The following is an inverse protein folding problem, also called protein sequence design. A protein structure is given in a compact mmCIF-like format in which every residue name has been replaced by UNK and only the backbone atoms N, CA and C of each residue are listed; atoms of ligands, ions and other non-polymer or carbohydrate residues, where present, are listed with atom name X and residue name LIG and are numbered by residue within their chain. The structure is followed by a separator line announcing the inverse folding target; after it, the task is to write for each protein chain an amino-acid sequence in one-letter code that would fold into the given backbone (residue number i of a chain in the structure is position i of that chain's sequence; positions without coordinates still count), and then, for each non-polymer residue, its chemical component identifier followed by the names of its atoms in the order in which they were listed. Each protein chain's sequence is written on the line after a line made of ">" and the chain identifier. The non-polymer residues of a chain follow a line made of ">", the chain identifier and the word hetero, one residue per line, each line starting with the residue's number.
data_IF_082704051186
#
_entry.id   IF_082704051186
#
_cell.length_a   1.000
_cell.length_b   1.000
_cell.length_c   1.000
_cell.angle_alpha   90.00
_cell.angle_beta   90.00
_cell.angle_gamma   90.00
#
_symmetry.space_group_name_H-M   'P 1'
#
loop_
_entity.id
_entity.type
_entity.pdbx_description
1 polymer ?
#
# COMPACT_ATOMS: atom_id res chain seq x y z
N UNK A 1 14.03 -0.14 -10.07
CA UNK A 1 13.45 -0.37 -11.22
C UNK A 1 12.01 -1.10 -10.49
N UNK A 2 11.08 -0.52 -9.96
CA UNK A 2 9.66 -1.47 -9.88
C UNK A 2 8.68 -0.95 -11.35
N UNK A 3 7.96 -2.15 -11.11
CA UNK A 3 7.23 -1.64 -12.94
C UNK A 3 6.16 -1.32 -12.53
N UNK A 4 6.04 -0.02 -13.54
CA UNK A 4 4.79 0.95 -13.29
C UNK A 4 3.94 0.74 -14.03
N UNK A 5 3.21 -0.87 -14.03
CA UNK A 5 2.07 -0.78 -15.32
C UNK A 5 0.85 -1.11 -14.00
N UNK A 6 0.70 -1.64 -12.80
CA UNK A 6 -1.08 -1.39 -12.36
C UNK A 6 -1.50 0.01 -12.58
N UNK A 7 -1.23 1.02 -13.46
CA UNK A 7 -2.02 2.13 -13.36
C UNK A 7 -3.79 2.55 -14.34
N UNK A 8 -3.37 1.46 -15.49
CA UNK A 8 -4.39 2.24 -16.39
C UNK A 8 -5.54 1.52 -16.55
N UNK A 9 -5.86 1.06 -15.35
CA UNK A 9 -7.58 0.32 -15.59
C UNK A 9 -8.28 1.17 -15.09
N UNK A 10 -8.05 2.28 -13.99
CA UNK A 10 -8.94 3.55 -13.83
C UNK A 10 -9.24 4.86 -14.45
N UNK A 11 -9.05 4.76 -16.12
CA UNK A 11 -9.44 5.58 -17.05
C UNK A 11 -11.10 5.27 -17.67
N UNK A 12 -11.15 4.00 -17.43
CA UNK A 12 -13.11 4.08 -17.71
C UNK A 12 -13.82 3.80 -16.25
N UNK A 13 -14.53 4.42 -15.83
CA UNK A 13 -14.94 4.49 -14.81
C UNK A 13 -16.22 3.08 -15.17
N UNK A 14 -16.10 1.74 -15.13
CA UNK A 14 -17.22 1.17 -15.95
C UNK A 14 -18.06 0.52 -14.72
N UNK A 15 -19.10 1.28 -14.69
CA UNK A 15 -20.32 1.17 -13.54
C UNK A 15 -20.45 -0.74 -13.40
N UNK A 16 -20.41 -0.93 -12.13
CA UNK A 16 -21.42 -2.53 -11.97
C UNK A 16 -23.06 -2.22 -12.07
N UNK A 17 -23.09 -2.53 -13.33
CA UNK A 17 -25.06 -2.54 -13.20
C UNK A 17 -25.72 -3.50 -12.66
N UNK A 18 -26.83 -3.60 -12.14
CA UNK A 18 -27.71 -4.96 -12.03
C UNK A 18 -27.76 -5.53 -12.62
N UNK A 19 -28.04 -5.11 -13.45
CA UNK A 19 -28.62 -6.10 -15.16
C UNK A 19 -27.31 -6.98 -15.49
N UNK A 20 -26.97 -8.30 -15.35
CA UNK A 20 -25.63 -8.84 -16.00
C UNK A 20 -25.63 -8.73 -17.86
N UNK A 21 -27.33 -8.37 -18.33
CA UNK A 21 -26.92 -8.55 -19.74
C UNK A 21 -27.32 -6.31 -20.00
N UNK A 22 -26.37 -5.98 -19.23
CA UNK A 22 -26.23 -4.30 -19.64
C UNK A 22 -25.07 -4.38 -20.43
N UNK A 23 -24.99 -4.16 -21.81
CA UNK A 23 -23.45 -3.85 -22.34
C UNK A 23 -22.67 -2.97 -22.30
N UNK A 24 -23.17 -2.32 -21.42
CA UNK A 24 -22.53 -0.77 -20.48
C UNK A 24 -21.92 -1.84 -19.60
N UNK A 25 -22.21 -2.47 -19.28
CA UNK A 25 -21.62 -3.25 -17.26
C UNK A 25 -20.27 -3.65 -17.90
N UNK A 26 -19.66 -3.75 -16.57
CA UNK A 26 -18.53 -4.22 -16.19
C UNK A 26 -18.49 -5.49 -16.15
N UNK A 27 -19.78 -6.30 -15.33
CA UNK A 27 -19.59 -7.80 -16.22
C UNK A 27 -19.53 -8.03 -17.51
N UNK A 28 -20.30 -7.44 -18.66
CA UNK A 28 -20.51 -7.96 -19.97
C UNK A 28 -18.92 -7.36 -20.80
N UNK A 29 -18.40 -6.00 -20.22
CA UNK A 29 -17.26 -5.85 -21.07
C UNK A 29 -16.13 -6.22 -20.26
N UNK A 30 -15.99 -7.41 -19.07
CA UNK A 30 -15.29 -8.16 -18.96
C UNK A 30 -15.22 -9.46 -19.65
N UNK A 31 -16.05 -9.87 -19.86
CA UNK A 31 -16.89 -11.28 -20.82
C UNK A 31 -16.32 -10.73 -22.68
N UNK A 32 -16.85 -9.65 -22.98
CA UNK A 32 -15.72 -9.47 -23.88
C UNK A 32 -14.39 -9.53 -23.78
N UNK A 33 -13.85 -9.13 -22.81
CA UNK A 33 -12.35 -9.47 -22.94
C UNK A 33 -11.66 -10.54 -22.27
N UNK A 34 -12.21 -11.48 -22.14
CA UNK A 34 -11.77 -12.69 -21.74
C UNK A 34 -11.33 -13.50 -22.61
N UNK A 35 -10.10 -14.39 -22.37
CA UNK A 35 -9.80 -15.28 -23.54
C UNK A 35 -10.47 -16.87 -22.78
N UNK A 36 -9.86 -17.59 -24.16
CA UNK A 36 -10.85 -18.97 -23.94
C UNK A 36 -10.21 -19.62 -22.68
N UNK A 37 -9.37 -19.12 -22.30
CA UNK A 37 -7.62 -19.78 -21.56
C UNK A 37 -8.93 -19.42 -20.11
N UNK A 38 -9.33 -17.82 -19.88
CA UNK A 38 -10.32 -17.15 -18.94
C UNK A 38 -10.77 -18.04 -18.32
N UNK A 39 -12.03 -17.99 -19.17
CA UNK A 39 -13.06 -18.96 -19.18
C UNK A 39 -13.01 -20.11 -18.44
N UNK A 40 -12.68 -21.20 -19.47
CA UNK A 40 -11.67 -22.23 -18.99
C UNK A 40 -11.85 -22.55 -17.65
N UNK A 41 -11.13 -21.75 -17.08
CA UNK A 41 -10.35 -21.59 -15.59
C UNK A 41 -11.63 -21.06 -14.70
N UNK A 42 -12.62 -20.90 -15.11
CA UNK A 42 -14.34 -19.95 -14.03
C UNK A 42 -14.74 -21.75 -12.87
N UNK A 43 -14.98 -21.32 -12.44
CA UNK A 43 -15.59 -22.89 -11.59
C UNK A 43 -17.06 -22.90 -12.38
N UNK A 44 -17.13 -24.64 -12.52
CA UNK A 44 -19.08 -25.00 -12.96
C UNK A 44 -19.78 -24.02 -12.58
N UNK A 45 -20.13 -23.61 -11.43
CA UNK A 45 -21.14 -22.69 -10.78
C UNK A 45 -20.93 -21.43 -11.88
N UNK A 46 -19.57 -20.98 -11.57
CA UNK A 46 -19.60 -19.85 -12.83
C UNK A 46 -20.03 -19.57 -13.88
N UNK A 47 -20.07 -20.36 -14.76
CA UNK A 47 -20.29 -20.76 -16.00
C UNK A 47 -21.48 -21.37 -16.04
N UNK A 48 -22.46 -22.20 -15.00
CA UNK A 48 -23.72 -22.39 -14.81
C UNK A 48 -24.34 -20.80 -14.76
N UNK A 49 -23.86 -20.34 -13.87
CA UNK A 49 -24.16 -18.59 -13.78
C UNK A 49 -23.87 -17.61 -15.00
N UNK A 50 -22.85 -17.83 -15.70
CA UNK A 50 -22.70 -17.02 -17.06
C UNK A 50 -23.72 -17.85 -17.86
N UNK A 51 -24.29 -19.02 -18.21
CA UNK A 51 -24.78 -19.64 -19.13
C UNK A 51 -26.09 -19.28 -19.08
N UNK A 52 -26.65 -19.18 -17.70
CA UNK A 52 -28.12 -18.85 -17.19
C UNK A 52 -28.51 -17.55 -17.53
N UNK A 53 -27.60 -16.38 -16.89
CA UNK A 53 -27.98 -15.21 -17.40
C UNK A 53 -28.03 -14.77 -18.79
N UNK A 54 -27.22 -15.10 -19.49
CA UNK A 54 -27.05 -15.30 -21.15
C UNK A 54 -28.24 -16.55 -21.90
N UNK A 55 -28.92 -17.04 -21.12
CA UNK A 55 -30.11 -18.15 -22.22
C UNK A 55 -29.63 -19.17 -22.60
N UNK A 56 -28.06 -19.63 -22.12
CA UNK A 56 -27.39 -20.20 -22.79
C UNK A 56 -27.49 -21.72 -22.28
N UNK A 57 -27.75 -22.89 -22.59
CA UNK A 57 -28.02 -24.10 -22.55
C UNK A 57 -26.74 -24.65 -21.86
N UNK A 58 -26.53 -25.04 -20.46
CA UNK A 58 -25.38 -25.16 -19.72
C UNK A 58 -25.55 -27.05 -19.64
N UNK A 59 -24.60 -27.97 -19.72
CA UNK A 59 -24.73 -29.36 -19.56
C UNK A 59 -23.35 -29.33 -18.72
N UNK A 60 -23.44 -29.90 -18.12
CA UNK A 60 -22.20 -30.22 -17.08
C UNK A 60 -21.37 -31.32 -17.17
N UNK A 61 -21.66 -31.83 -18.16
CA UNK A 61 -20.95 -32.82 -18.96
C UNK A 61 -19.86 -32.46 -20.35
N UNK A 62 -20.21 -31.39 -21.00
CA UNK A 62 -19.50 -30.80 -22.12
C UNK A 62 -19.49 -29.27 -21.34
N UNK A 63 -18.54 -28.91 -20.69
CA UNK A 63 -18.07 -27.28 -20.40
C UNK A 63 -17.37 -26.95 -21.49
N UNK A 64 -16.13 -27.62 -22.76
CA UNK A 64 -16.22 -26.88 -23.86
C UNK A 64 -17.15 -26.90 -24.86
N UNK A 65 -18.52 -27.71 -24.68
CA UNK A 65 -19.36 -26.63 -25.65
C UNK A 65 -20.25 -25.61 -25.21
N UNK A 66 -20.16 -25.53 -23.71
CA UNK A 66 -20.90 -23.64 -23.75
C UNK A 66 -19.81 -23.06 -23.70
N UNK A 67 -18.63 -23.37 -23.60
CA UNK A 67 -17.54 -22.08 -23.63
C UNK A 67 -17.36 -21.98 -25.34
N UNK A 68 -17.84 -23.00 -26.15
CA UNK A 68 -17.93 -22.25 -27.72
C UNK A 68 -18.67 -21.83 -27.59
N UNK A 69 -20.52 -22.57 -27.11
CA UNK A 69 -21.32 -21.49 -27.87
C UNK A 69 -21.27 -19.71 -27.36
N UNK A 70 -20.65 -19.74 -26.29
CA UNK A 70 -20.68 -18.21 -25.68
C UNK A 70 -19.60 -17.43 -26.66
N UNK A 71 -19.14 -18.32 -27.17
CA UNK A 71 -17.76 -17.08 -28.01
C UNK A 71 -18.40 -17.21 -29.20
N UNK A 72 -18.98 -18.63 -29.82
CA UNK A 72 -19.86 -18.34 -31.42
C UNK A 72 -21.42 -17.65 -31.11
N UNK A 73 -21.60 -17.02 -29.64
CA UNK A 73 -22.98 -16.14 -29.86
C UNK A 73 -22.26 -14.78 -29.33
N UNK A 74 -21.17 -14.48 -29.36
CA UNK A 74 -20.37 -13.33 -28.95
C UNK A 74 -20.63 -12.72 -28.26
N UNK A 75 -20.94 -13.81 -26.76
CA UNK A 75 -21.14 -13.18 -24.93
C UNK A 75 -19.55 -12.92 -24.55
N UNK A 76 -18.77 -13.87 -25.05
CA UNK A 76 -16.92 -13.53 -24.90
C UNK A 76 -16.46 -13.22 -26.47
N UNK A 77 -15.16 -12.61 -26.36
CA UNK A 77 -14.61 -12.33 -27.42
C UNK A 77 -13.14 -12.43 -27.42
N UNK A 78 -12.23 -12.91 -28.39
CA UNK A 78 -10.63 -13.26 -28.02
C UNK A 78 -10.06 -11.75 -27.85
N UNK A 79 -9.72 -11.57 -26.56
CA UNK A 79 -8.79 -9.98 -26.26
C UNK A 79 -7.81 -10.38 -26.96
N UNK A 80 -7.09 -9.41 -27.58
CA UNK A 80 -5.80 -9.16 -28.07
C UNK A 80 -5.11 -8.71 -26.76
N UNK A 81 -3.58 -9.54 -26.73
CA UNK A 81 -3.16 -9.85 -25.30
C UNK A 81 -2.87 -8.87 -24.66
N UNK A 82 -2.66 -7.23 -25.29
CA UNK A 82 -2.82 -6.11 -24.40
C UNK A 82 -3.76 -6.32 -23.86
N UNK A 83 -4.95 -5.98 -23.53
CA UNK A 83 -6.25 -6.02 -22.65
C UNK A 83 -6.90 -7.20 -22.36
N UNK A 84 -6.31 -8.31 -22.42
CA UNK A 84 -7.10 -9.48 -21.50
C UNK A 84 -7.18 -9.45 -20.18
N UNK A 85 -8.72 -9.42 -19.94
CA UNK A 85 -9.29 -9.34 -18.31
C UNK A 85 -8.43 -10.61 -17.44
N UNK A 86 -8.02 -10.86 -16.26
CA UNK A 86 -7.08 -11.85 -15.41
C UNK A 86 -8.81 -12.53 -15.14
N UNK A 87 -8.21 -13.99 -14.90
CA UNK A 87 -9.15 -14.84 -14.00
C UNK A 87 -9.88 -14.09 -13.05
N UNK A 88 -8.94 -13.83 -11.92
CA UNK A 88 -9.55 -13.38 -10.91
C UNK A 88 -10.39 -12.01 -10.43
N UNK A 89 -10.02 -11.45 -12.16
CA UNK A 89 -11.19 -10.31 -12.00
C UNK A 89 -12.42 -10.72 -12.20
N UNK A 90 -12.45 -11.79 -13.30
CA UNK A 90 -13.83 -11.78 -13.68
C UNK A 90 -14.76 -12.42 -13.13
N UNK A 91 -13.65 -13.51 -11.94
CA UNK A 91 -14.38 -14.36 -10.82
C UNK A 91 -15.21 -13.24 -10.17
N UNK A 92 -14.25 -12.29 -9.37
CA UNK A 92 -14.91 -11.67 -8.25
C UNK A 92 -16.07 -10.66 -8.73
N UNK A 93 -16.28 -10.27 -10.28
CA UNK A 93 -17.08 -9.60 -10.76
C UNK A 93 -18.61 -10.50 -10.65
N UNK A 94 -18.16 -12.00 -11.28
CA UNK A 94 -18.93 -12.95 -11.39
C UNK A 94 -19.87 -13.44 -9.65
N UNK A 95 -19.19 -13.20 -8.87
CA UNK A 95 -19.49 -13.59 -7.36
C UNK A 95 -20.60 -12.20 -7.16
N UNK A 96 -19.91 -11.33 -7.17
CA UNK A 96 -20.73 -9.82 -6.80
C UNK A 96 -21.54 -9.97 -7.36
N UNK A 97 -22.14 -10.20 -9.05
CA UNK A 97 -23.19 -10.33 -10.21
C UNK A 97 -24.27 -11.28 -9.25
N UNK A 98 -23.93 -12.64 -8.85
CA UNK A 98 -24.48 -13.60 -8.23
C UNK A 98 -25.02 -12.94 -6.97
N UNK A 99 -24.20 -12.79 -6.26
CA UNK A 99 -25.16 -12.29 -4.96
C UNK A 99 -26.22 -11.22 -4.83
N UNK A 100 -26.04 -10.42 -6.34
CA UNK A 100 -26.67 -8.77 -6.48
C UNK A 100 -28.59 -9.66 -7.00
N UNK A 101 -28.28 -10.73 -8.02
CA UNK A 101 -29.25 -11.60 -8.93
C UNK A 101 -29.88 -11.70 -7.53
N UNK A 102 -29.28 -12.54 -6.49
CA UNK A 102 -30.12 -13.53 -5.34
C UNK A 102 -30.59 -12.12 -4.36
N UNK A 103 -30.44 -11.39 -4.43
CA UNK A 103 -31.00 -10.09 -3.28
C UNK A 103 -31.84 -9.31 -4.04
N UNK A 104 -32.21 -9.47 -5.78
CA UNK A 104 -32.91 -8.83 -6.13
C UNK A 104 -34.30 -10.22 -6.57
N UNK A 105 -34.22 -11.79 -6.54
CA UNK A 105 -35.05 -12.49 -7.02
C UNK A 105 -35.51 -12.50 -4.69
N UNK A 106 -34.81 -12.10 -3.73
CA UNK A 106 -35.20 -12.58 -2.24
C UNK A 106 -36.41 -11.26 -2.30
N UNK A 107 -36.06 -10.16 -3.07
CA UNK A 107 -36.82 -8.67 -2.82
C UNK A 107 -37.92 -8.69 -3.44
N UNK A 108 -38.14 -9.86 -4.77
CA UNK A 108 -39.46 -10.06 -5.33
C UNK A 108 -40.42 -10.94 -4.79
N UNK A 109 -39.37 -11.85 -4.07
CA UNK A 109 -40.21 -12.89 -3.44
C UNK A 109 -40.85 -12.28 -1.96
N UNK A 110 -40.13 -11.29 -1.77
CA UNK A 110 -40.72 -10.45 0.01
C UNK A 110 -41.97 -9.54 -0.82
N UNK A 111 -41.63 -8.64 -2.14
CA UNK A 111 -42.78 -8.21 -2.49
C UNK A 111 -44.65 -9.18 -2.72
N UNK A 112 -44.11 -10.27 -3.31
CA UNK A 112 -45.32 -11.44 -3.49
C UNK A 112 -45.49 -11.84 -2.31
N UNK A 113 -44.75 -11.43 -1.10
CA UNK A 113 -45.36 -12.24 -0.27
C UNK A 113 -47.30 -11.77 0.03
N UNK A 114 -47.81 -12.27 0.55
CA UNK A 114 -49.27 -11.58 0.07
C UNK A 114 -49.52 -11.34 2.06
N UNK A 115 -48.38 -11.60 2.86
CA UNK A 115 -48.29 -11.33 4.13
C UNK A 115 -48.41 -9.81 4.41
N UNK A 116 -48.00 -9.20 3.58
CA UNK A 116 -47.82 -7.62 3.76
C UNK A 116 -49.23 -6.69 3.12
N UNK A 117 -49.54 -6.98 2.48
CA UNK A 117 -50.64 -5.96 1.94
C UNK A 117 -51.18 -5.08 2.96
N UNK A 118 -51.31 -3.89 3.10
CA UNK A 118 -51.67 -3.51 4.24
C UNK A 118 -53.22 -3.26 4.06
N UNK A 119 -53.98 -3.59 4.79
CA UNK A 119 -55.64 -3.39 4.92
C UNK A 119 -55.87 -2.06 4.76
N UNK A 120 -56.83 -2.00 3.62
CA UNK A 120 -57.56 -0.56 3.82
C UNK A 120 -58.51 -0.51 5.27
N UNK A 121 -58.21 1.11 5.97
CA UNK A 121 -58.87 1.14 7.42
C UNK A 121 -60.26 1.17 7.12
N UNK A 122 -60.77 0.45 6.39
CA UNK A 122 -62.60 0.81 6.14
C UNK A 122 -63.38 -0.78 6.78
N UNK A 123 -62.48 -1.93 6.98
CA UNK A 123 -62.80 -3.30 7.19
C UNK A 123 -62.77 -3.68 8.89
N UNK A 124 -63.12 -3.34 9.78
CA UNK A 124 -62.41 -3.62 11.49
C UNK A 124 -63.52 -4.04 11.88
N UNK A 125 -64.54 -5.07 11.92
CA UNK A 125 -65.25 -5.91 12.37
C UNK A 125 -65.03 -5.53 13.93
N UNK A 126 -66.07 -5.80 14.88
CA UNK A 126 -65.80 -5.23 16.11
C UNK A 126 -65.34 -6.14 17.46
N UNK A 127 -64.75 -7.53 16.30
CA UNK A 127 -64.17 -8.32 17.23
C UNK A 127 -62.95 -8.60 17.45
N UNK A 128 -62.28 -7.87 17.22
CA UNK A 128 -61.01 -8.04 17.75
C UNK A 128 -59.86 -7.53 18.66
N UNK A 129 -59.29 -8.40 19.39
CA UNK A 129 -58.81 -7.80 20.57
C UNK A 129 -57.51 -7.11 20.50
N UNK A 130 -57.31 -5.74 20.81
CA UNK A 130 -56.29 -5.04 21.34
C UNK A 130 -55.48 -5.79 21.97
N UNK A 131 -54.42 -6.65 21.48
CA UNK A 131 -53.29 -6.55 21.93
C UNK A 131 -52.33 -5.53 21.91
N UNK A 132 -52.09 -5.00 23.06
CA UNK A 132 -51.64 -3.47 23.37
C UNK A 132 -49.74 -3.53 23.73
N UNK A 133 -49.07 -3.91 22.25
CA UNK A 133 -47.81 -4.03 22.60
C UNK A 133 -47.15 -3.16 23.13
N UNK A 134 -46.58 -2.74 24.31
CA UNK A 134 -45.78 -2.09 25.01
C UNK A 134 -44.33 -2.25 24.42
N UNK A 135 -44.16 -3.35 23.84
CA UNK A 135 -42.81 -3.63 23.35
C UNK A 135 -42.53 -2.98 21.16
N UNK A 136 -43.62 -2.32 20.77
CA UNK A 136 -43.59 -1.56 19.88
C UNK A 136 -43.64 -0.19 20.26
N UNK A 137 -44.01 0.26 20.83
CA UNK A 137 -43.92 1.85 21.57
C UNK A 137 -42.61 1.97 22.33
N UNK A 138 -41.87 0.81 22.54
CA UNK A 138 -40.89 0.92 23.25
C UNK A 138 -39.72 0.76 21.97
N UNK A 139 -39.69 -0.26 21.43
CA UNK A 139 -39.06 -0.05 19.71
C UNK A 139 -38.85 1.32 19.22
N UNK A 140 -40.48 1.59 18.57
CA UNK A 140 -40.49 3.37 18.30
C UNK A 140 -39.94 4.19 18.88
N UNK A 141 -39.68 4.14 20.14
CA UNK A 141 -39.06 5.35 21.21
C UNK A 141 -37.90 5.36 21.21
N UNK A 142 -37.03 4.30 21.30
CA UNK A 142 -35.60 3.75 20.91
C UNK A 142 -35.19 4.72 19.31
N UNK A 143 -35.79 4.12 18.76
CA UNK A 143 -35.75 4.63 17.29
C UNK A 143 -36.10 6.04 17.13
N UNK A 144 -37.44 6.58 17.98
CA UNK A 144 -37.30 8.10 17.68
C UNK A 144 -36.45 9.01 19.15
N UNK A 145 -35.66 8.03 19.47
CA UNK A 145 -34.24 8.96 20.67
C UNK A 145 -33.14 9.36 19.51
N UNK A 146 -32.93 8.40 18.40
CA UNK A 146 -31.86 8.94 17.63
C UNK A 146 -32.05 9.77 16.63
N UNK A 147 -32.96 10.17 16.15
CA UNK A 147 -33.47 10.71 14.90
C UNK A 147 -34.44 11.77 15.40
N UNK A 148 -34.52 12.35 16.49
CA UNK A 148 -35.32 13.89 16.92
C UNK A 148 -36.49 14.59 16.51
N UNK A 149 -37.20 13.24 15.93
CA UNK A 149 -38.42 13.68 15.08
C UNK A 149 -39.39 14.42 16.22
N UNK A 150 -40.39 15.27 15.82
CA UNK A 150 -41.29 15.70 16.70
C UNK A 150 -42.55 15.32 16.01
N UNK A 151 -43.26 14.62 17.31
CA UNK A 151 -44.82 13.49 17.55
C UNK A 151 -45.81 14.16 16.16
N UNK A 152 -46.16 12.65 15.53
CA UNK A 152 -47.14 12.52 14.81
C UNK A 152 -47.55 10.94 15.49
N UNK A 153 -48.35 11.44 16.49
CA UNK A 153 -49.07 9.58 17.61
C UNK A 153 -49.71 8.98 16.57
N UNK A 154 -49.31 8.18 15.53
CA UNK A 154 -50.34 7.09 14.54
C UNK A 154 -49.65 6.48 15.28
N UNK A 155 -50.66 5.23 16.44
CA UNK A 155 -50.29 3.82 17.12
C UNK A 155 -50.87 3.18 16.16
N UNK A 156 -50.02 2.08 15.33
CA UNK A 156 -50.57 1.42 14.73
C UNK A 156 -51.06 0.41 15.56
N UNK A 157 -52.42 0.52 15.65
CA UNK A 157 -52.57 -0.90 16.27
C UNK A 157 -53.15 -2.02 15.53
N UNK A 158 -52.28 -3.59 16.02
CA UNK A 158 -52.34 -4.54 15.41
C UNK A 158 -53.41 -5.61 16.37
N UNK A 159 -54.30 -5.75 15.64
CA UNK A 159 -55.87 -6.48 16.19
C UNK A 159 -55.73 -7.82 15.94
N UNK A 160 -55.72 -8.18 16.88
CA UNK A 160 -55.64 -10.20 16.96
C UNK A 160 -56.85 -10.60 17.03
N UNK A 161 -57.59 -11.41 16.36
CA UNK A 161 -58.70 -11.99 16.55
C UNK A 161 -58.62 -13.29 17.88
N UNK A 162 -59.95 -13.16 18.38
CA UNK A 162 -60.28 -14.26 19.67
C UNK A 162 -60.01 -15.94 19.45
N UNK A 163 -59.89 -15.87 17.83
CA UNK A 163 -60.31 -17.56 17.38
C UNK A 163 -58.47 -18.29 17.45
N UNK A 164 -57.71 -17.61 17.48
CA UNK A 164 -56.32 -17.95 17.11
C UNK A 164 -56.21 -19.11 17.89
N UNK A 165 -55.83 -20.44 17.55
CA UNK A 165 -55.27 -21.33 18.26
C UNK A 165 -54.32 -21.36 19.08
N UNK A 166 -53.92 -22.31 19.90
CA UNK A 166 -52.76 -21.79 21.31
C UNK A 166 -51.48 -22.17 20.44
N UNK A 167 -51.64 -22.75 19.13
CA UNK A 167 -50.42 -22.79 18.59
C UNK A 167 -50.00 -21.25 17.66
N UNK A 168 -50.77 -20.83 17.16
CA UNK A 168 -50.27 -19.07 16.55
C UNK A 168 -49.84 -18.26 17.87
N UNK A 169 -50.68 -18.03 18.82
CA UNK A 169 -49.48 -17.57 19.76
C UNK A 169 -48.02 -17.86 20.52
N UNK A 170 -48.45 -19.59 20.70
CA UNK A 170 -46.82 -19.91 20.88
C UNK A 170 -45.82 -19.78 19.40
N UNK A 171 -46.51 -19.71 18.44
CA UNK A 171 -45.35 -19.41 16.85
C UNK A 171 -45.42 -18.16 17.14
N UNK A 172 -46.21 -17.17 17.34
CA UNK A 172 -45.86 -15.75 17.13
C UNK A 172 -44.98 -15.34 18.27
N UNK A 173 -44.59 -16.14 19.76
CA UNK A 173 -44.19 -15.93 20.89
C UNK A 173 -42.53 -16.44 20.10
N UNK A 174 -42.43 -17.15 19.67
CA UNK A 174 -40.90 -17.94 19.36
C UNK A 174 -40.63 -17.29 18.29
N UNK A 175 -41.07 -16.43 17.48
CA UNK A 175 -40.53 -15.33 16.22
C UNK A 175 -40.15 -14.33 16.76
N UNK A 176 -41.16 -13.90 18.09
CA UNK A 176 -40.07 -12.45 19.16
C UNK A 176 -39.16 -12.93 19.67
N UNK A 177 -39.15 -14.10 20.03
CA UNK A 177 -37.60 -14.36 21.19
C UNK A 177 -36.90 -14.57 19.58
N UNK A 178 -36.71 -14.98 18.55
CA UNK A 178 -36.17 -15.15 17.43
C UNK A 178 -35.68 -13.66 16.85
N UNK A 179 -36.75 -12.90 16.89
CA UNK A 179 -36.06 -11.28 16.47
C UNK A 179 -35.64 -10.61 18.01
N UNK A 180 -35.44 -10.63 18.89
CA UNK A 180 -35.07 -10.21 19.66
C UNK A 180 -33.41 -10.91 20.16
N UNK A 181 -33.51 -12.16 19.70
CA UNK A 181 -31.77 -12.64 19.56
C UNK A 181 -31.34 -11.92 18.71
N UNK A 182 -31.97 -12.27 17.69
CA UNK A 182 -31.18 -11.58 16.37
C UNK A 182 -30.79 -10.14 16.64
N UNK A 183 -31.97 -9.19 17.40
CA UNK A 183 -31.49 -7.69 17.17
C UNK A 183 -30.39 -7.48 18.81
N UNK A 184 -29.98 -8.69 19.31
CA UNK A 184 -29.05 -8.46 20.54
C UNK A 184 -27.34 -9.08 19.75
N UNK A 185 -27.45 -9.74 18.53
CA UNK A 185 -26.11 -10.48 18.03
C UNK A 185 -25.84 -8.78 17.33
N UNK A 186 -26.99 -8.14 16.87
CA UNK A 186 -26.48 -6.97 15.82
C UNK A 186 -25.95 -5.71 16.67
N UNK A 187 -26.98 -5.60 17.83
CA UNK A 187 -25.97 -4.63 19.15
C UNK A 187 -24.65 -5.56 18.95
N UNK A 188 -24.36 -6.71 19.48
CA UNK A 188 -23.00 -7.15 19.64
C UNK A 188 -22.03 -6.27 18.54
N UNK A 189 -22.38 -6.63 16.87
CA UNK A 189 -21.42 -6.66 15.86
C UNK A 189 -21.53 -5.03 15.83
N UNK A 190 -22.46 -4.69 16.23
CA UNK A 190 -22.46 -2.86 16.19
C UNK A 190 -21.16 -2.29 17.11
N UNK A 191 -21.25 -3.13 18.47
CA UNK A 191 -20.17 -2.96 19.43
C UNK A 191 -18.51 -2.80 19.11
N UNK A 192 -18.52 -4.21 18.42
CA UNK A 192 -17.30 -4.81 17.65
C UNK A 192 -16.99 -3.57 16.86
N UNK A 193 -17.68 -3.34 15.74
CA UNK A 193 -17.29 -2.32 14.87
C UNK A 193 -16.78 -0.95 15.02
N UNK A 194 -17.60 -0.56 15.94
CA UNK A 194 -17.07 0.96 17.04
C UNK A 194 -15.61 0.66 17.00
N UNK A 195 -15.24 -0.65 18.24
CA UNK A 195 -13.98 -1.06 18.93
C UNK A 195 -13.43 -0.89 17.42
N UNK A 196 -13.84 -1.98 16.36
CA UNK A 196 -12.23 -1.81 15.18
C UNK A 196 -11.87 -0.76 14.43
N UNK A 197 -12.72 0.07 14.76
CA UNK A 197 -13.02 1.82 13.96
C UNK A 197 -11.94 2.66 14.69
N UNK A 198 -12.19 2.20 16.15
CA UNK A 198 -10.93 2.90 17.52
C UNK A 198 -9.59 2.33 17.23
N UNK A 199 -9.60 1.15 17.08
CA UNK A 199 -8.04 0.53 16.47
C UNK A 199 -7.56 0.99 15.60
N UNK A 200 -8.44 1.17 14.60
CA UNK A 200 -7.86 1.69 12.98
C UNK A 200 -7.56 3.04 13.06
N UNK A 201 -8.28 3.52 13.85
CA UNK A 201 -7.83 5.14 14.36
C UNK A 201 -6.45 5.38 15.02
N UNK A 202 -6.21 4.40 16.01
CA UNK A 202 -5.35 4.71 16.84
C UNK A 202 -3.86 4.24 16.05
N UNK A 203 -4.43 3.03 14.75
CA UNK A 203 -2.97 2.43 14.19
C UNK A 203 -2.79 3.21 13.27
N UNK A 204 -3.56 3.82 12.76
CA UNK A 204 -3.42 4.86 11.60
C UNK A 204 -2.51 6.31 12.48
N UNK A 205 -2.84 6.63 13.51
CA UNK A 205 -2.05 7.89 14.54
C UNK A 205 -0.61 7.15 14.39
N UNK A 206 -0.75 5.50 14.88
CA UNK A 206 1.06 5.12 15.28
C UNK A 206 1.73 5.46 14.04
N UNK A 207 1.02 4.86 12.30
CA UNK A 207 1.87 5.28 11.29
C UNK A 207 2.33 6.36 11.19
N UNK A 208 1.18 7.51 10.88
CA UNK A 208 1.92 8.91 11.08
C UNK A 208 2.61 9.32 11.75
N UNK A 209 2.97 9.11 12.95
CA UNK A 209 4.06 9.24 13.57
C UNK A 209 5.21 8.60 13.56
N UNK A 210 5.13 7.10 13.24
CA UNK A 210 6.39 6.71 12.82
C UNK A 210 6.59 7.05 11.33
N UNK A 211 5.63 7.85 10.27
CA UNK A 211 6.16 8.02 9.35
C UNK A 211 7.10 9.27 9.67
N UNK A 212 6.57 10.46 9.99
CA UNK A 212 7.23 11.80 10.68
C UNK A 212 8.50 11.28 11.32
N UNK A 213 8.64 10.61 11.89
CA UNK A 213 9.91 9.89 12.65
C UNK A 213 11.27 9.81 11.66
N UNK A 214 11.02 8.60 10.60
CA UNK A 214 11.27 8.79 9.83
C UNK A 214 12.02 9.64 8.50
N UNK A 215 10.93 10.78 8.45
CA UNK A 215 11.23 11.84 7.51
C UNK A 215 12.37 12.48 8.56
N UNK A 216 12.27 12.95 9.61
CA UNK A 216 13.35 13.42 10.23
C UNK A 216 14.43 12.64 10.36
N UNK A 217 14.72 11.52 10.45
CA UNK A 217 15.86 10.51 10.71
C UNK A 217 16.44 10.95 9.08
N UNK A 218 15.78 11.18 8.21
CA UNK A 218 16.17 10.77 6.35
C UNK A 218 17.09 12.18 6.49
N UNK A 219 16.23 13.84 6.62
CA UNK A 219 17.02 14.88 6.93
C UNK A 219 18.35 14.62 7.72
N UNK A 220 18.19 14.41 8.98
CA UNK A 220 19.55 14.54 9.91
C UNK A 220 20.38 13.30 9.37
N UNK A 221 20.27 12.52 8.22
CA UNK A 221 21.21 11.28 7.72
C UNK A 221 21.77 12.32 6.20
N UNK A 222 20.55 12.85 5.89
CA UNK A 222 21.28 13.93 4.54
C UNK A 222 22.39 14.86 5.44
N UNK A 223 21.98 15.39 6.31
CA UNK A 223 22.91 16.43 6.49
C UNK A 223 24.14 15.88 7.63
N UNK A 224 24.42 14.72 7.85
CA UNK A 224 25.86 14.36 8.30
C UNK A 224 26.25 13.52 6.95
N UNK A 225 25.79 13.27 5.77
CA UNK A 225 26.53 12.78 5.10
C UNK A 225 27.27 14.22 4.09
N UNK A 226 26.44 15.45 4.25
CA UNK A 226 27.19 16.56 3.63
C UNK A 226 28.50 17.17 4.53
N UNK A 227 28.30 16.85 5.79
CA UNK A 227 29.23 16.60 6.82
C UNK A 227 30.42 16.17 6.69
N UNK A 228 30.20 15.04 6.35
CA UNK A 228 31.37 14.33 6.08
C UNK A 228 32.47 14.22 4.79
N UNK A 229 31.11 15.03 3.77
CA UNK A 229 32.07 15.27 2.39
C UNK A 229 32.84 16.29 2.87
N UNK A 230 32.15 17.52 3.42
CA UNK A 230 33.26 18.49 3.66
C UNK A 230 34.05 18.16 4.40
N UNK A 231 34.47 17.24 5.62
CA UNK A 231 35.82 17.10 6.46
C UNK A 231 36.10 16.20 5.49
N UNK A 232 35.89 15.39 3.94
CA UNK A 232 36.55 14.71 3.43
C UNK A 232 37.37 15.30 2.66
N UNK A 233 36.92 16.64 2.05
CA UNK A 233 37.30 17.97 0.98
C UNK A 233 38.30 18.69 1.85
N UNK A 234 38.37 19.03 2.80
CA UNK A 234 39.11 19.79 3.63
C UNK A 234 40.53 18.69 4.75
N UNK A 235 40.39 17.25 4.44
CA UNK A 235 41.18 16.32 4.79
C UNK A 235 42.50 16.51 3.56
N UNK A 236 41.36 16.38 2.23
CA UNK A 236 42.14 16.57 0.98
C UNK A 236 42.91 17.42 0.85
N UNK A 237 42.53 18.50 0.94
CA UNK A 237 43.39 20.24 1.12
C UNK A 237 44.33 20.21 1.61
N UNK A 238 44.15 19.59 3.05
CA UNK A 238 45.17 19.98 4.23
C UNK A 238 46.51 18.41 3.93
N UNK A 239 46.03 17.37 3.17
CA UNK A 239 46.92 16.21 2.62
C UNK A 239 47.68 17.21 1.41
N UNK A 240 47.31 17.94 0.85
CA UNK A 240 48.12 18.70 -0.24
C UNK A 240 48.87 19.42 -0.19
N UNK A 241 48.45 20.12 1.39
CA UNK A 241 49.19 21.17 1.39
C UNK A 241 50.36 20.99 2.34
N UNK A 242 50.50 19.96 3.08
CA UNK A 242 51.68 19.18 3.65
C UNK A 242 52.47 18.49 2.63
N UNK A 243 51.64 17.62 1.50
CA UNK A 243 52.70 17.40 0.30
C UNK A 243 53.54 18.69 -0.22
N UNK A 244 53.18 19.77 -0.63
CA UNK A 244 53.31 21.05 -1.06
C UNK A 244 54.76 21.69 -0.05
N UNK A 245 54.27 21.72 1.48
CA UNK A 245 55.20 21.94 2.73
C UNK A 245 56.51 20.78 2.72
N UNK A 246 56.15 19.65 2.52
CA UNK A 246 57.45 18.60 2.30
C UNK A 246 57.99 18.61 1.09
N UNK A 247 57.90 19.06 -0.41
CA UNK A 247 58.28 19.12 -1.12
C UNK A 247 59.29 20.25 -1.13
N UNK A 248 58.38 21.43 -0.41
CA UNK A 248 59.21 22.33 -0.53
C UNK A 248 60.68 22.53 0.42
N UNK A 249 60.47 22.05 1.49
CA UNK A 249 61.48 21.33 3.24
C UNK A 249 62.57 20.53 2.12
N UNK A 250 62.27 19.91 1.78
CA UNK A 250 63.09 18.36 0.67
C UNK A 250 63.82 19.49 -0.19
N UNK A 251 63.30 20.43 -0.98
CA UNK A 251 63.98 20.99 -1.65
C UNK A 251 65.26 21.76 -1.12
N UNK A 252 64.62 22.81 -0.47
CA UNK A 252 65.39 23.02 0.79
C UNK A 252 66.81 22.84 0.97
N UNK A 253 66.52 21.39 1.80
CA UNK A 253 67.08 20.65 2.58
C UNK A 253 68.35 20.34 1.40
N UNK A 254 68.49 19.77 0.40
CA UNK A 254 69.23 19.55 -0.90
C UNK A 254 70.01 20.42 -1.22
N UNK A 255 69.34 22.06 -1.30
CA UNK A 255 70.43 23.07 -1.50
C UNK A 255 71.32 23.54 -0.52
N UNK A 256 70.94 23.34 1.12
CA UNK A 256 71.89 23.56 1.55
C UNK A 256 72.32 22.07 1.65
N UNK A 257 72.53 21.30 1.87
CA UNK A 257 73.99 20.10 1.02
C UNK A 257 74.44 20.59 0.43
N UNK A 258 74.16 20.72 -0.97
CA UNK A 258 74.56 21.50 -2.34
C UNK A 258 75.99 22.74 -1.92
N UNK A 259 75.44 23.37 -0.80
CA UNK A 259 75.91 24.38 -0.31
C UNK A 259 77.04 24.02 0.59
N UNK A 260 76.88 23.22 1.39
CA UNK A 260 78.13 22.76 2.25
C UNK A 260 79.32 22.07 1.95
N UNK A 261 77.86 21.56 0.62
CA UNK A 261 79.38 20.21 0.09
C UNK A 261 80.68 21.68 -0.69
N UNK A 262 80.03 22.09 -1.30
CA UNK A 262 80.89 23.18 -2.02
C UNK A 262 81.69 24.07 -1.27
N UNK A 263 80.97 24.39 0.22
CA UNK A 263 81.74 25.00 1.08
C UNK A 263 83.35 24.19 1.89
N UNK A 264 82.75 22.98 2.34
CA UNK A 264 83.86 21.69 2.24
C UNK A 264 84.85 21.85 1.30
N UNK A 265 84.53 21.78 0.12
CA UNK A 265 85.29 21.32 -1.41
C UNK A 265 86.22 22.73 -1.40
N UNK A 266 85.74 23.80 -1.21
CA UNK A 266 86.40 25.03 -0.74
C UNK A 266 87.56 25.06 0.23
N UNK A 267 87.24 24.30 1.56
CA UNK A 267 87.72 24.92 2.44
C UNK A 267 89.29 23.45 2.45
N UNK A 268 88.96 22.29 1.76
CA UNK A 268 90.12 21.06 1.51
C UNK A 268 90.67 21.61 0.24
N UNK A 269 90.33 22.54 -0.15
CA UNK A 269 91.06 23.32 -1.12
C UNK A 269 92.24 24.57 -0.74
N UNK A 270 91.71 24.96 -0.03
CA UNK A 270 92.31 26.29 1.01
C UNK A 270 93.76 25.39 1.98
N UNK A 271 92.93 24.01 2.34
CA UNK A 271 93.57 23.39 3.83
C UNK A 271 95.03 22.51 3.06
N UNK A 272 94.78 22.64 1.64
CA UNK A 272 95.40 21.80 0.80
C UNK A 272 96.39 22.93 -0.05
N UNK A 273 96.44 23.94 -0.12
CA UNK A 273 97.11 25.00 -0.70
C UNK A 273 98.36 25.54 0.90
N UNK A 274 97.40 25.52 2.03
CA UNK A 274 98.83 25.71 3.22
C UNK A 274 99.36 24.80 3.43
N UNK A 275 98.89 23.44 3.33
CA UNK A 275 99.64 22.46 3.53
C UNK A 275 101.31 22.34 2.57
N UNK A 276 101.02 23.09 1.16
CA UNK A 276 101.54 23.43 0.11
C UNK A 276 102.84 24.29 0.46
N UNK A 277 102.19 25.06 1.06
CA UNK A 277 102.85 26.62 1.57
C UNK A 277 103.76 26.52 2.76
N UNK A 278 103.22 25.05 3.72
CA UNK A 278 104.19 25.06 4.76
C UNK A 278 105.07 23.99 4.33
N UNK A 279 105.54 23.50 3.40
CA UNK A 279 106.54 22.53 2.28
C UNK A 279 106.95 22.76 1.76
N UNK A 280 106.72 24.26 1.17
CA UNK A 280 107.63 25.20 0.47
C UNK A 280 108.29 26.09 1.59
N UNK A 281 107.87 26.41 2.56
CA UNK A 281 108.27 27.24 3.50
C UNK A 281 109.27 26.40 4.68
N UNK A 282 109.45 25.34 4.50
CA UNK A 282 110.22 24.24 5.44
C UNK A 282 111.27 24.13 4.32
N UNK A 283 111.55 23.82 3.05
CA UNK A 283 112.44 23.58 2.35
C UNK A 283 113.06 24.78 2.00
N UNK A 284 112.51 25.89 2.13
CA UNK A 284 113.24 27.40 1.69
C UNK A 284 114.36 27.37 3.39
N UNK A 285 113.32 27.25 4.74
CA UNK A 285 114.80 27.19 5.90
C UNK A 285 115.56 26.32 5.68
N UNK A 286 115.49 24.65 5.05
CA UNK A 286 116.45 24.35 5.16
C UNK A 286 117.52 23.95 4.71
N UNK A 287 116.97 24.62 3.06
CA UNK A 287 117.74 25.16 2.60
C UNK A 287 118.82 26.48 2.86
N UNK A 288 118.38 27.14 3.74
CA UNK A 288 118.81 28.60 4.36
C UNK A 288 119.71 28.38 5.58
N UNK A 289 119.45 26.87 6.17
CA UNK A 289 120.32 26.16 7.50
C UNK A 289 121.25 25.69 6.30
N UNK A 290 121.31 25.01 5.40
CA UNK A 290 122.42 24.52 4.85
C UNK A 290 123.49 25.12 4.33
N UNK A 291 123.77 26.40 4.01
CA UNK A 291 124.41 27.09 3.73
C UNK A 291 125.86 27.01 5.36
N UNK A 292 126.95 26.57 5.05
CA UNK A 292 127.74 26.43 6.67
C UNK A 292 128.50 27.51 6.00
N UNK A 293 128.02 28.80 7.64
CA UNK A 293 128.95 29.61 7.78
C UNK A 293 130.35 29.67 7.50
N UNK A 294 130.49 29.82 6.11
CA UNK A 294 132.30 29.91 5.68
C UNK A 294 132.35 31.57 6.06
N UNK A 295 133.27 31.57 7.46
CA UNK A 295 133.81 32.77 7.96
C UNK A 295 134.81 31.91 8.78
#
# INVERSE_FOLDING_TARGET
>A
MFPQECSNLYQHQEVITVNPLDPTGLFYTLLQRSSRQVIRACSVQDLEFICKAFHVSFLTEDVEACIETLFEKGICKEAEEDTACTTEELMRVIAYQRDMCELSDFSKSFNDCSVFRPHRESEVDEDVVVVGYGLLDELISNARGQLGLTASKARTKFSLFKNTTPSFAEKLANRIKMMQATLARLQTMENEMVKMKHEHSETKNRLEATETRVQTLTKANGLLSSRLSETETRLAETKQTLTKANDLLASRLRETESRLNETESRLHNTESKLQQGITQSELLVNILRGYPNQN
#
